data_IF_320450834105
#
_entry.id   IF_320450834105
#
_cell.length_a   1.000
_cell.length_b   1.000
_cell.length_c   1.000
_cell.angle_alpha   90.00
_cell.angle_beta   90.00
_cell.angle_gamma   90.00
#
_symmetry.space_group_name_H-M   'P 1'
#
loop_
_entity.id
_entity.type
_entity.pdbx_description
1 polymer ?
#
# COMPACT_ATOMS: atom_id res chain seq x y z
N UNK A 1 18.79 8.90 -48.21
CA UNK A 1 17.60 7.81 -47.64
C UNK A 1 17.90 7.89 -45.96
N UNK A 2 16.98 8.40 -45.40
CA UNK A 2 17.34 8.53 -44.28
C UNK A 2 17.92 7.31 -42.72
N UNK A 3 18.60 7.42 -42.22
CA UNK A 3 19.14 6.22 -41.43
C UNK A 3 18.03 7.45 -40.08
N UNK A 4 16.98 6.92 -39.65
CA UNK A 4 15.91 7.36 -38.70
C UNK A 4 16.65 6.70 -37.34
N UNK A 5 17.66 8.20 -36.64
CA UNK A 5 18.12 8.50 -35.41
C UNK A 5 16.75 8.53 -34.63
N UNK A 6 16.74 7.11 -33.57
CA UNK A 6 15.95 7.03 -32.37
C UNK A 6 16.28 7.69 -31.39
N UNK A 7 15.35 8.80 -31.18
CA UNK A 7 15.53 10.02 -30.54
C UNK A 7 14.98 9.35 -28.77
N UNK A 8 16.39 8.98 -28.28
CA UNK A 8 16.39 8.70 -26.84
C UNK A 8 15.82 9.46 -26.50
N UNK A 9 14.60 9.62 -25.74
CA UNK A 9 14.10 10.98 -24.93
C UNK A 9 14.91 10.59 -22.97
N UNK A 10 15.37 12.53 -23.51
CA UNK A 10 15.85 12.57 -21.89
C UNK A 10 14.96 12.53 -21.45
N UNK A 11 14.88 11.47 -20.36
CA UNK A 11 14.28 11.29 -19.06
C UNK A 11 14.57 12.51 -18.64
N UNK A 12 13.86 12.98 -17.33
CA UNK A 12 13.75 13.93 -16.70
C UNK A 12 15.06 13.19 -15.66
N UNK A 13 16.24 14.41 -15.42
CA UNK A 13 16.99 14.09 -14.42
C UNK A 13 17.09 13.33 -12.61
N UNK A 14 15.93 12.58 -12.76
CA UNK A 14 15.43 12.01 -11.41
C UNK A 14 15.40 10.44 -11.78
N UNK A 15 15.90 9.83 -10.54
CA UNK A 15 16.28 8.49 -10.43
C UNK A 15 15.05 8.18 -9.14
N UNK A 16 14.20 6.89 -9.60
CA UNK A 16 13.58 6.37 -8.56
C UNK A 16 13.78 5.23 -7.89
N UNK A 17 14.10 4.48 -6.47
CA UNK A 17 14.21 3.57 -6.52
C UNK A 17 13.61 2.86 -5.72
N UNK A 18 12.50 1.69 -5.94
CA UNK A 18 11.58 0.85 -5.71
C UNK A 18 11.52 0.00 -5.21
N UNK A 19 11.38 -0.41 -3.75
CA UNK A 19 11.42 -2.00 -3.25
C UNK A 19 10.44 -2.74 -2.82
N UNK A 20 10.16 -4.08 -3.32
CA UNK A 20 9.21 -4.68 -2.93
C UNK A 20 8.36 -4.28 -4.73
N UNK A 21 9.23 -4.04 -5.85
CA UNK A 21 8.40 -3.53 -7.48
C UNK A 21 7.86 -5.08 -7.43
N UNK A 22 7.66 -6.28 -7.19
CA UNK A 22 7.08 -7.19 -7.49
C UNK A 22 5.98 -7.41 -6.99
N UNK A 23 5.41 -6.13 -6.06
CA UNK A 23 4.19 -5.93 -5.44
C UNK A 23 3.05 -5.46 -6.05
N UNK A 24 2.04 -5.35 -5.51
CA UNK A 24 0.87 -4.84 -6.00
C UNK A 24 0.56 -3.66 -6.49
N UNK A 25 1.33 -3.15 -5.20
CA UNK A 25 1.15 -1.36 -5.31
C UNK A 25 2.57 -1.16 -6.02
N UNK A 26 3.68 -1.75 -5.56
CA UNK A 26 5.29 -1.71 -6.23
C UNK A 26 5.20 -1.58 -7.68
N UNK A 27 4.42 -2.65 -8.52
CA UNK A 27 4.42 -2.93 -9.79
C UNK A 27 3.86 -1.63 -10.83
N UNK A 28 2.67 -1.56 -9.84
CA UNK A 28 1.87 -0.08 -10.30
C UNK A 28 2.86 1.26 -10.63
N UNK A 29 3.26 1.37 -9.30
CA UNK A 29 4.33 2.45 -8.98
C UNK A 29 5.32 2.56 -9.91
N UNK A 30 6.24 1.18 -10.28
CA UNK A 30 6.98 1.48 -11.68
C UNK A 30 6.71 1.56 -12.78
N UNK A 31 5.76 1.16 -13.17
CA UNK A 31 4.74 1.01 -13.87
C UNK A 31 4.28 2.63 -14.58
N UNK A 32 3.69 3.18 -13.36
CA UNK A 32 3.35 4.70 -13.19
C UNK A 32 4.69 5.60 -13.71
N UNK A 33 6.11 5.55 -13.02
CA UNK A 33 7.08 6.18 -12.75
C UNK A 33 7.56 6.30 -14.14
N UNK A 34 8.06 4.85 -14.65
CA UNK A 34 8.50 4.62 -16.21
C UNK A 34 7.21 5.42 -17.20
N UNK A 35 6.10 5.45 -17.55
CA UNK A 35 5.02 6.03 -18.09
C UNK A 35 5.70 7.59 -18.30
N UNK A 36 6.14 8.55 -16.88
CA UNK A 36 6.48 9.45 -17.05
C UNK A 36 7.98 9.92 -17.84
N UNK A 37 8.49 8.68 -18.07
CA UNK A 37 9.54 9.24 -18.33
C UNK A 37 11.15 9.00 -17.11
N UNK A 38 10.30 8.57 -16.08
CA UNK A 38 11.88 8.68 -15.29
C UNK A 38 12.69 7.22 -14.86
N UNK A 39 14.20 7.33 -14.43
CA UNK A 39 14.99 6.08 -14.46
C UNK A 39 14.60 5.56 -13.16
N UNK A 40 14.06 3.87 -13.37
CA UNK A 40 13.44 3.28 -11.63
C UNK A 40 14.82 1.98 -11.71
N UNK A 41 14.92 2.44 -10.88
CA UNK A 41 15.75 0.89 -10.08
C UNK A 41 14.83 0.14 -8.71
N UNK A 42 14.69 -1.21 -9.53
CA UNK A 42 13.64 -1.67 -8.99
C UNK A 42 14.55 -3.45 -8.04
N UNK A 43 13.91 -3.28 -6.80
CA UNK A 43 14.35 -4.64 -5.93
C UNK A 43 13.52 -5.42 -6.00
N UNK A 44 13.84 -6.84 -6.39
CA UNK A 44 13.40 -7.95 -6.52
C UNK A 44 13.34 -9.14 -5.75
N UNK A 45 13.04 -9.84 -4.63
CA UNK A 45 13.06 -11.04 -4.50
C UNK A 45 12.50 -12.26 -5.27
N UNK A 46 13.31 -13.51 -4.90
CA UNK A 46 12.84 -15.02 -6.02
C UNK A 46 11.50 -15.51 -5.14
N UNK A 47 10.86 -15.58 -5.69
CA UNK A 47 9.36 -15.39 -5.55
C UNK A 47 9.24 -17.24 -4.82
N UNK A 48 10.45 -18.45 -4.89
CA UNK A 48 10.41 -19.40 -3.75
C UNK A 48 10.80 -19.49 -2.16
N UNK A 49 10.71 -17.93 -1.96
CA UNK A 49 11.18 -17.88 -0.37
C UNK A 49 10.15 -17.55 0.36
N UNK A 50 9.09 -17.16 -0.28
CA UNK A 50 7.73 -16.48 0.38
C UNK A 50 7.16 -17.51 1.25
N UNK A 51 7.45 -18.69 1.46
CA UNK A 51 7.25 -19.93 2.29
C UNK A 51 7.67 -19.96 3.65
N UNK A 52 7.95 -18.94 4.00
CA UNK A 52 8.56 -18.93 5.73
C UNK A 52 7.67 -18.09 6.39
N UNK A 53 7.16 -18.81 7.91
CA UNK A 53 5.71 -18.51 8.94
C UNK A 53 6.85 -17.30 9.39
N UNK A 54 7.86 -16.65 9.32
CA UNK A 54 7.91 -15.30 10.23
C UNK A 54 8.00 -14.20 9.35
N UNK A 55 7.27 -13.46 8.93
CA UNK A 55 7.42 -12.00 8.09
C UNK A 55 7.79 -10.78 8.49
N UNK A 56 7.55 -11.11 9.77
CA UNK A 56 7.53 -9.68 10.86
C UNK A 56 9.26 -8.87 11.41
N UNK A 57 10.14 -10.35 11.27
CA UNK A 57 11.57 -9.99 12.07
C UNK A 57 12.10 -9.11 10.27
N UNK A 58 12.33 -10.10 9.43
CA UNK A 58 12.64 -9.72 8.28
C UNK A 58 11.89 -8.32 7.47
N UNK A 59 11.04 -8.19 7.95
CA UNK A 59 10.31 -7.03 7.73
C UNK A 59 10.96 -5.59 8.16
N UNK A 60 10.95 -6.08 9.47
CA UNK A 60 11.67 -4.72 10.72
C UNK A 60 13.44 -4.71 9.92
N UNK A 61 14.26 -5.74 10.04
CA UNK A 61 15.53 -5.49 9.87
C UNK A 61 15.60 -5.18 8.54
N UNK A 62 15.05 -5.52 7.42
CA UNK A 62 14.65 -5.24 5.73
C UNK A 62 14.57 -3.58 6.01
N UNK A 63 13.64 -3.51 6.46
CA UNK A 63 13.22 -1.87 6.69
C UNK A 63 14.56 -1.15 7.20
N UNK A 64 14.72 -1.10 8.56
CA UNK A 64 15.30 -0.61 9.18
C UNK A 64 17.33 -0.82 8.48
N UNK A 65 17.25 -1.68 7.74
CA UNK A 65 18.98 -2.24 7.12
C UNK A 65 18.68 -0.86 5.49
N UNK A 66 17.37 -0.87 5.22
CA UNK A 66 17.42 0.03 3.99
C UNK A 66 17.63 1.61 4.31
N UNK A 67 16.90 1.70 5.48
CA UNK A 67 16.56 3.47 5.81
C UNK A 67 18.46 3.45 6.80
N UNK A 68 18.61 2.96 7.28
CA UNK A 68 20.25 3.05 7.72
C UNK A 68 21.39 3.57 6.61
N UNK A 69 21.03 2.82 5.47
CA UNK A 69 22.24 2.43 3.92
C UNK A 69 21.50 4.05 3.65
N UNK A 70 20.10 4.38 3.29
CA UNK A 70 19.71 5.54 2.58
C UNK A 70 20.37 6.73 3.75
N UNK A 71 20.52 6.49 5.03
CA UNK A 71 20.97 7.98 5.86
C UNK A 71 22.29 8.19 5.37
N UNK A 72 23.24 6.77 5.29
CA UNK A 72 24.73 6.92 4.75
C UNK A 72 24.82 7.83 3.07
N UNK A 73 24.08 7.86 2.94
CA UNK A 73 24.49 8.48 1.00
C UNK A 73 23.50 9.74 0.75
N UNK A 74 24.35 10.43 0.64
CA UNK A 74 24.19 12.10 -0.24
C UNK A 74 23.34 11.90 -1.24
N UNK A 75 23.11 10.80 -2.19
CA UNK A 75 22.34 10.72 -3.44
C UNK A 75 20.71 10.68 -3.05
N UNK A 76 20.37 10.22 -1.66
CA UNK A 76 19.23 9.80 -1.34
C UNK A 76 18.18 10.96 -0.81
N UNK A 77 17.95 11.70 -1.83
CA UNK A 77 17.12 12.77 -0.93
C UNK A 77 15.95 12.76 0.04
N UNK A 78 15.25 11.95 -0.58
CA UNK A 78 14.14 11.64 0.42
C UNK A 78 13.83 10.16 0.29
N UNK A 79 12.83 9.53 1.34
CA UNK A 79 12.41 7.97 1.02
C UNK A 79 10.89 8.48 2.13
N UNK A 80 9.78 7.61 0.78
CA UNK A 80 8.34 7.63 1.37
C UNK A 80 8.68 5.69 1.65
N UNK A 81 7.36 5.63 2.96
CA UNK A 81 7.58 4.21 3.16
C UNK A 81 6.00 4.25 3.34
N UNK A 82 6.07 2.81 2.77
CA UNK A 82 4.31 2.61 3.03
C UNK A 82 3.83 1.64 3.58
N UNK A 83 3.31 2.77 4.68
CA UNK A 83 2.80 1.58 5.99
C UNK A 83 1.16 1.58 5.54
N UNK A 84 0.30 0.99 6.48
CA UNK A 84 -1.21 0.33 6.60
C UNK A 84 -1.78 1.22 7.49
N UNK A 85 -3.38 1.88 7.04
CA UNK A 85 -3.95 2.45 7.94
C UNK A 85 -4.61 1.66 9.54
N UNK A 86 -4.14 0.29 9.22
CA UNK A 86 -4.28 -0.86 10.08
C UNK A 86 -3.44 -0.50 11.09
N UNK A 87 -2.14 0.11 11.00
CA UNK A 87 -1.22 0.58 12.17
C UNK A 87 -1.95 1.19 13.34
N UNK A 88 -2.72 2.14 13.03
CA UNK A 88 -3.83 3.56 13.75
C UNK A 88 -4.73 2.49 14.24
N UNK A 89 -4.72 3.32 15.13
CA UNK A 89 -5.97 3.19 16.44
C UNK A 89 -7.02 3.72 16.15
N UNK A 90 -8.07 3.68 16.18
CA UNK A 90 -9.34 4.74 16.75
C UNK A 90 -9.74 5.26 17.78
N UNK A 91 -8.58 4.65 19.18
CA UNK A 91 -8.98 4.85 20.70
C UNK A 91 -7.86 6.12 20.69
N UNK A 92 -8.52 7.22 21.34
CA UNK A 92 -7.62 7.74 21.64
C UNK A 92 -6.70 7.36 23.24
N UNK A 93 -5.98 8.20 23.67
CA UNK A 93 -5.35 7.61 24.56
C UNK A 93 -5.86 7.65 26.03
N UNK A 94 -7.06 7.40 26.35
CA UNK A 94 -7.77 7.16 27.45
C UNK A 94 -8.82 5.82 26.84
N UNK A 95 -8.45 5.61 25.55
CA UNK A 95 -9.06 4.08 25.10
C UNK A 95 -10.28 4.44 24.56
N UNK A 96 -10.98 5.26 24.50
CA UNK A 96 -12.13 5.93 24.00
C UNK A 96 -12.24 5.66 22.70
N UNK A 97 -13.29 5.49 22.40
CA UNK A 97 -13.43 5.30 20.33
C UNK A 97 -13.73 7.13 19.49
N UNK A 98 -12.79 7.27 18.95
CA UNK A 98 -12.69 8.54 18.27
C UNK A 98 -13.61 8.24 16.68
N UNK A 99 -14.59 9.71 16.78
CA UNK A 99 -15.66 9.18 15.47
C UNK A 99 -14.85 9.41 14.34
N UNK A 100 -13.81 9.65 14.20
CA UNK A 100 -12.46 9.98 13.32
C UNK A 100 -11.24 9.68 13.34
N UNK A 101 -10.58 8.56 12.30
CA UNK A 101 -8.96 8.83 12.76
C UNK A 101 -8.52 9.43 11.68
N UNK A 102 -7.27 9.94 11.85
CA UNK A 102 -6.58 11.12 11.27
C UNK A 102 -5.26 10.57 11.45
N UNK A 103 -4.01 11.70 10.86
CA UNK A 103 -2.66 11.50 11.10
C UNK A 103 -1.82 11.83 12.00
N UNK A 104 -2.55 11.90 13.41
CA UNK A 104 -2.42 12.14 14.83
C UNK A 104 -2.71 10.91 15.58
N UNK A 105 -3.09 9.98 15.32
CA UNK A 105 -3.74 8.84 15.87
C UNK A 105 -2.68 8.28 16.35
N UNK A 106 -2.10 7.48 17.47
CA UNK A 106 -0.81 6.59 18.02
C UNK A 106 -1.35 5.42 17.17
N UNK A 107 0.09 5.14 16.43
CA UNK A 107 0.29 3.40 16.31
C UNK A 107 0.14 2.73 17.57
N UNK A 108 -0.66 1.84 17.22
CA UNK A 108 -1.38 0.92 18.01
C UNK A 108 -0.04 -0.03 18.30
N UNK A 109 0.22 -0.78 17.47
CA UNK A 109 1.42 -1.98 17.39
C UNK A 109 2.39 -1.92 15.85
N UNK A 110 3.99 -2.11 16.20
CA UNK A 110 4.44 -2.05 14.89
C UNK A 110 4.29 -3.28 13.72
N UNK A 111 3.37 -3.92 13.66
CA UNK A 111 3.56 -5.13 12.84
C UNK A 111 2.36 -4.61 12.54
N UNK A 112 1.80 -4.26 11.27
CA UNK A 112 1.24 -5.06 9.92
C UNK A 112 1.04 -4.82 8.72
N UNK A 113 1.75 -5.39 8.13
CA UNK A 113 1.88 -5.36 6.18
C UNK A 113 0.77 -6.33 5.95
N UNK A 114 -0.17 -6.05 4.83
CA UNK A 114 -1.03 -6.01 4.20
C UNK A 114 -1.37 -6.09 2.55
N UNK A 115 -0.77 -7.45 2.16
CA UNK A 115 -1.50 -7.38 0.86
C UNK A 115 -2.70 -7.86 0.32
N UNK A 116 -3.32 -7.24 -0.46
CA UNK A 116 -4.96 -7.39 -0.88
C UNK A 116 -4.38 -8.28 -2.23
N UNK A 117 -4.84 -9.75 -2.61
CA UNK A 117 -5.04 -10.46 -4.01
C UNK A 117 -6.66 -10.81 -3.09
N UNK A 118 -7.29 -10.61 -4.35
CA UNK A 118 -8.79 -10.93 -4.73
C UNK A 118 -8.98 -12.62 -4.89
N UNK A 119 -9.30 -13.20 -3.75
CA UNK A 119 -9.35 -15.10 -3.63
C UNK A 119 -8.85 -15.37 -2.39
N UNK A 120 -7.82 -14.71 -1.22
CA UNK A 120 -7.16 -15.49 -0.42
C UNK A 120 -8.25 -15.39 0.59
N UNK A 121 -8.75 -16.44 1.13
CA UNK A 121 -9.49 -16.77 2.82
C UNK A 121 -8.60 -15.84 3.70
N UNK A 122 -7.25 -15.45 3.50
CA UNK A 122 -6.62 -14.56 4.54
C UNK A 122 -7.03 -12.94 4.33
N UNK A 123 -7.67 -12.73 3.11
CA UNK A 123 -8.42 -11.26 2.84
C UNK A 123 -9.32 -11.02 3.44
N UNK A 124 -10.34 -11.91 3.78
CA UNK A 124 -11.53 -12.00 4.67
C UNK A 124 -10.72 -11.59 6.04
N UNK A 125 -9.82 -12.50 7.02
CA UNK A 125 -9.96 -12.26 7.86
C UNK A 125 -9.21 -10.36 8.49
N UNK A 126 -8.60 -10.27 7.47
CA UNK A 126 -8.09 -9.11 7.53
C UNK A 126 -9.01 -7.42 7.28
N UNK A 127 -10.29 -7.90 6.33
CA UNK A 127 -11.03 -7.18 5.90
C UNK A 127 -12.01 -7.25 7.21
N UNK A 128 -12.32 -8.29 8.34
CA UNK A 128 -12.91 -8.42 9.20
C UNK A 128 -12.48 -7.76 10.19
N UNK A 129 -11.22 -8.14 10.62
CA UNK A 129 -9.91 -7.03 11.59
C UNK A 129 -10.07 -5.55 11.33
N UNK A 130 -10.07 -5.47 10.50
CA UNK A 130 -10.15 -3.61 9.88
C UNK A 130 -11.37 -3.50 10.07
N UNK A 131 -12.47 -3.82 9.57
CA UNK A 131 -13.82 -3.58 10.16
C UNK A 131 -14.19 -3.76 11.82
N UNK A 132 -13.53 -4.50 12.54
CA UNK A 132 -13.93 -5.00 13.83
C UNK A 132 -13.03 -3.92 14.83
N UNK A 133 -12.26 -3.11 14.23
CA UNK A 133 -11.13 -2.18 14.66
C UNK A 133 -11.19 -0.68 14.33
N UNK A 134 -12.13 -0.45 13.18
CA UNK A 134 -12.10 1.14 12.51
C UNK A 134 -14.02 1.58 12.38
N UNK A 135 -14.48 0.38 12.49
CA UNK A 135 -15.61 0.41 12.26
C UNK A 135 -16.11 0.19 11.02
N UNK A 136 -15.23 0.74 9.92
CA UNK A 136 -15.02 1.25 8.54
C UNK A 136 -14.13 0.72 7.86
N UNK A 137 -14.01 0.13 6.41
CA UNK A 137 -12.72 0.26 5.64
C UNK A 137 -12.44 0.97 4.76
N UNK A 138 -11.68 1.59 4.82
CA UNK A 138 -10.74 2.59 3.98
C UNK A 138 -10.08 1.93 2.10
N UNK A 139 -11.36 2.76 1.53
CA UNK A 139 -10.90 2.33 0.09
C UNK A 139 -9.97 3.64 -0.58
N UNK A 140 -9.23 2.80 -1.80
CA UNK A 140 -8.43 3.77 -2.44
C UNK A 140 -8.10 3.32 -3.54
N UNK A 141 -7.89 4.53 -4.68
CA UNK A 141 -7.88 3.65 -6.32
C UNK A 141 -6.16 3.34 -6.14
N UNK A 142 -5.40 2.31 -7.05
CA UNK A 142 -3.96 2.32 -6.99
C UNK A 142 -3.19 2.71 -7.08
N UNK A 143 -4.04 3.76 -8.47
CA UNK A 143 -3.34 4.83 -9.47
C UNK A 143 -3.43 5.91 -8.13
N UNK A 144 -4.42 6.56 -7.28
CA UNK A 144 -4.56 7.59 -6.11
C UNK A 144 -3.30 7.48 -5.12
N UNK A 145 -3.11 6.13 -5.16
CA UNK A 145 -2.07 5.77 -4.35
C UNK A 145 -0.69 6.26 -4.74
N UNK A 146 -0.41 5.31 -6.26
CA UNK A 146 0.81 6.02 -6.66
C UNK A 146 1.27 7.39 -6.98
N UNK A 147 0.10 8.14 -7.25
CA UNK A 147 0.07 9.82 -7.68
C UNK A 147 0.39 10.64 -6.35
N UNK A 148 -0.14 9.45 -5.11
CA UNK A 148 0.38 10.52 -3.75
C UNK A 148 2.11 9.73 -3.56
N UNK A 149 2.19 9.28 -3.94
CA UNK A 149 3.75 8.54 -3.77
C UNK A 149 4.48 9.51 -4.63
N UNK A 150 4.28 9.48 -5.81
CA UNK A 150 4.92 10.52 -6.67
C UNK A 150 5.05 12.08 -6.10
N UNK A 151 3.76 12.46 -5.60
CA UNK A 151 3.68 14.02 -5.19
C UNK A 151 4.76 13.71 -3.89
N UNK A 152 4.53 12.86 -3.22
CA UNK A 152 5.34 12.95 -2.04
C UNK A 152 6.59 12.90 -2.22
N UNK A 153 7.35 12.41 -2.89
CA UNK A 153 8.42 12.23 -3.57
C UNK A 153 9.08 13.77 -4.07
N UNK A 154 8.25 14.59 -4.57
CA UNK A 154 8.68 15.35 -5.68
C UNK A 154 8.67 16.80 -4.59
N UNK A 155 7.78 16.40 -3.39
CA UNK A 155 7.50 17.88 -2.51
C UNK A 155 8.31 17.98 -1.45
N UNK A 156 9.35 19.11 -1.88
CA UNK A 156 10.38 19.56 -0.48
C UNK A 156 9.66 19.56 0.73
N UNK A 157 8.68 19.98 0.83
CA UNK A 157 7.66 20.33 2.43
C UNK A 157 7.15 19.20 2.78
N UNK A 158 6.82 17.64 2.08
CA UNK A 158 6.26 16.91 2.49
C UNK A 158 7.09 16.28 3.09
N UNK A 159 6.94 16.17 4.52
CA UNK A 159 6.70 15.50 5.85
C UNK A 159 5.93 14.75 6.66
N UNK A 160 6.43 13.91 7.80
CA UNK A 160 5.41 12.87 8.39
C UNK A 160 4.97 11.92 7.95
N UNK A 161 3.60 11.82 8.18
CA UNK A 161 2.10 10.50 8.00
C UNK A 161 1.15 11.49 7.35
N UNK A 162 0.97 10.58 6.20
CA UNK A 162 -0.11 10.75 5.44
C UNK A 162 -1.13 9.61 5.04
N UNK A 163 -2.43 9.49 5.79
CA UNK A 163 -3.19 8.80 5.13
C UNK A 163 -3.81 9.28 3.48
N UNK A 164 -3.84 7.91 2.68
CA UNK A 164 -3.91 7.71 1.50
C UNK A 164 -5.56 6.94 1.52
N UNK A 165 -6.65 7.76 1.46
CA UNK A 165 -7.98 7.28 1.81
C UNK A 165 -8.92 8.37 0.55
N UNK A 166 -9.70 7.35 -0.33
CA UNK A 166 -10.66 8.42 -1.04
C UNK A 166 -11.65 7.96 -0.38
N UNK A 167 -12.04 6.86 0.22
CA UNK A 167 -13.63 6.63 0.42
C UNK A 167 -13.42 5.94 2.23
N UNK A 168 -14.23 6.01 3.21
CA UNK A 168 -14.58 4.72 3.94
C UNK A 168 -16.25 4.23 4.02
N UNK A 169 -16.37 3.00 4.02
CA UNK A 169 -17.14 2.22 3.80
C UNK A 169 -17.52 1.31 4.86
N UNK A 170 -18.97 0.92 5.20
CA UNK A 170 -18.96 -0.38 6.13
C UNK A 170 -18.85 -1.22 5.18
N UNK A 171 -18.72 -2.56 6.21
CA UNK A 171 -18.79 -3.80 5.22
C UNK A 171 -20.14 -4.28 3.98
N UNK A 172 -21.20 -3.81 5.12
CA UNK A 172 -22.61 -4.13 4.08
C UNK A 172 -22.08 -3.46 2.98
N UNK A 173 -22.04 -1.98 2.78
CA UNK A 173 -21.56 -1.24 1.80
C UNK A 173 -20.90 -2.23 1.09
N UNK A 174 -19.73 -2.34 1.46
CA UNK A 174 -18.85 -2.78 0.56
C UNK A 174 -19.41 -4.02 0.18
N UNK A 175 -20.21 -5.07 0.13
CA UNK A 175 -20.49 -6.23 -0.14
C UNK A 175 -21.12 -5.89 -1.23
N UNK A 176 -22.23 -4.71 -0.66
CA UNK A 176 -23.17 -4.20 -1.92
C UNK A 176 -22.48 -3.85 -2.94
N UNK A 177 -21.69 -3.25 -3.06
CA UNK A 177 -21.26 -2.24 -4.35
C UNK A 177 -20.24 -3.75 -4.96
N UNK A 178 -20.00 -4.57 -4.29
CA UNK A 178 -19.14 -5.67 -4.75
C UNK A 178 -19.64 -6.76 -5.77
N UNK A 179 -21.38 -6.86 -5.04
CA UNK A 179 -22.12 -7.81 -5.44
C UNK A 179 -23.02 -6.79 -6.85
N UNK A 180 -22.83 -5.57 -7.03
CA UNK A 180 -23.27 -4.92 -8.23
C UNK A 180 -22.41 -5.13 -9.20
N UNK A 181 -20.81 -4.83 -8.88
CA UNK A 181 -20.12 -4.81 -10.32
C UNK A 181 -19.25 -6.48 -10.62
N UNK A 182 -19.47 -7.54 -9.85
CA UNK A 182 -19.43 -8.65 -9.72
C UNK A 182 -20.57 -9.60 -9.78
N UNK A 183 -21.70 -9.85 -10.47
CA UNK A 183 -22.95 -10.93 -10.42
C UNK A 183 -21.94 -12.20 -9.54
N UNK A 184 -21.91 -12.18 -8.86
CA UNK A 184 -21.50 -13.72 -8.40
C UNK A 184 -22.84 -14.75 -8.26
N UNK A 185 -22.13 -15.70 -8.30
CA UNK A 185 -23.36 -17.13 -7.89
C UNK A 185 -23.43 -16.77 -6.38
N UNK A 186 -25.20 -16.87 -5.84
CA UNK A 186 -25.33 -16.64 -4.09
C UNK A 186 -24.30 -17.87 -3.82
N UNK A 187 -23.73 -19.19 -4.16
CA UNK A 187 -23.07 -19.81 -3.23
C UNK A 187 -22.05 -19.14 -3.04
N UNK A 188 -21.32 -18.66 -4.25
CA UNK A 188 -19.67 -17.34 -4.21
C UNK A 188 -19.90 -16.15 -2.29
N UNK A 189 -21.15 -15.53 -2.93
CA UNK A 189 -21.89 -14.74 -2.09
C UNK A 189 -21.72 -15.13 -0.54
N UNK A 190 -22.28 -16.54 -0.26
CA UNK A 190 -22.75 -17.08 0.95
C UNK A 190 -21.28 -17.67 1.45
N UNK A 191 -20.60 -18.21 0.81
CA UNK A 191 -19.20 -18.14 1.33
C UNK A 191 -18.46 -17.16 1.80
N UNK A 192 -17.99 -16.06 0.83
CA UNK A 192 -17.84 -14.73 1.11
C UNK A 192 -18.67 -14.13 2.56
N UNK A 193 -19.69 -14.10 2.70
CA UNK A 193 -20.25 -13.70 3.70
C UNK A 193 -19.89 -14.54 4.93
N UNK A 194 -20.41 -15.45 4.97
CA UNK A 194 -19.61 -16.89 5.89
C UNK A 194 -18.58 -16.57 6.43
N UNK A 195 -17.78 -16.51 5.39
CA UNK A 195 -15.85 -15.99 6.24
C UNK A 195 -15.91 -14.65 6.90
N UNK A 196 -16.91 -13.77 6.51
CA UNK A 196 -16.64 -12.65 7.14
C UNK A 196 -17.66 -12.41 8.32
N UNK A 197 -17.98 -14.04 8.55
CA UNK A 197 -19.32 -13.86 10.38
C UNK A 197 -20.47 -13.09 10.01
N UNK A 198 -20.94 -12.92 8.28
CA UNK A 198 -22.64 -12.66 8.80
C UNK A 198 -23.15 -14.04 7.64
#
# INVERSE_FOLDING_TARGET
MEEKEERKGKGKGLSYCVTGATGYIGSWLVKSLLRRGYTVHATLRDPGLYARANFIEPAISGTLNLLKSCSKTESVKRVVFTSSISTLTAKDSSGNWRNVVDESCDPMFSNILIWVRTGDPMFSSILSAVNSRMGSIALVHVEDICSAHMFLMEHARAEGRYICSARSCVMSELVDHLAKEYPFSNLQRYFFLRNLGY
#
